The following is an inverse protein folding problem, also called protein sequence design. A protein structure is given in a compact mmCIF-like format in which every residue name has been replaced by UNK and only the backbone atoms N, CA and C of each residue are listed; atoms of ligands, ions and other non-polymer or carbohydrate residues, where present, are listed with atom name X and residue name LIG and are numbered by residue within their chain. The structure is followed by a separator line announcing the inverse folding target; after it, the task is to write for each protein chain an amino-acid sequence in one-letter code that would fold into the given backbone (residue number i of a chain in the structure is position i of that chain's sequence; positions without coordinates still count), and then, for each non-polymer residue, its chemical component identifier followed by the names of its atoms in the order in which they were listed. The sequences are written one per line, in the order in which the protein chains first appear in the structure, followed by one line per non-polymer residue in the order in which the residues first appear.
data_IF_741649214935
#
_entry.id   IF_741649214935
#
_cell.length_a   1.000
_cell.length_b   1.000
_cell.length_c   1.000
_cell.angle_alpha   90.00
_cell.angle_beta   90.00
_cell.angle_gamma   90.00
#
_symmetry.space_group_name_H-M   'P 1'
#
loop_
_entity.id
_entity.type
_entity.pdbx_description
1 polymer ?
#
# COMPACT_ATOMS: atom_id res chain seq x y z
N UNK A 1 7.35 6.20 -7.35
CA UNK A 1 6.25 5.07 -6.97
C UNK A 1 6.46 5.73 -5.60
N UNK A 2 5.54 5.82 -4.82
CA UNK A 2 5.74 6.18 -2.76
C UNK A 2 4.89 4.54 -2.35
N UNK A 3 5.77 3.90 -1.75
CA UNK A 3 5.50 3.15 -0.96
C UNK A 3 4.71 3.55 0.35
N UNK A 4 3.27 2.74 0.91
CA UNK A 4 2.54 3.48 1.78
C UNK A 4 2.31 2.13 2.64
N UNK A 5 2.91 1.39 2.52
CA UNK A 5 3.35 0.01 3.50
C UNK A 5 4.15 0.13 4.23
N UNK A 6 3.87 -0.18 5.79
CA UNK A 6 4.97 -0.13 6.77
C UNK A 6 5.09 -1.17 7.46
N UNK A 7 6.16 -1.64 7.72
CA UNK A 7 6.71 -3.26 8.00
C UNK A 7 6.20 -2.98 9.74
N UNK A 8 5.59 -4.24 10.06
CA UNK A 8 4.76 -4.13 11.38
C UNK A 8 5.79 -4.84 12.41
N UNK A 9 5.96 -4.76 13.56
CA UNK A 9 6.33 -5.55 14.34
C UNK A 9 6.32 -6.43 14.57
N UNK A 10 7.04 -7.74 15.32
CA UNK A 10 6.45 -8.77 15.49
C UNK A 10 5.83 -8.80 17.03
N UNK A 11 4.43 -9.29 16.96
CA UNK A 11 4.03 -9.70 18.11
C UNK A 11 4.49 -10.66 19.25
N UNK A 12 5.11 -10.11 20.46
CA UNK A 12 4.94 -11.28 21.42
C UNK A 12 4.13 -11.95 21.87
N UNK A 13 3.08 -12.01 21.75
CA UNK A 13 1.75 -12.26 22.52
C UNK A 13 1.41 -14.22 22.29
N UNK A 14 2.08 -14.64 20.71
CA UNK A 14 1.82 -15.96 20.66
C UNK A 14 3.45 -16.49 21.00
N UNK A 15 4.12 -16.27 21.79
CA UNK A 15 5.81 -16.50 22.53
C UNK A 15 6.45 -17.09 21.30
N UNK A 16 7.77 -18.03 21.73
CA UNK A 16 8.25 -18.10 20.62
C UNK A 16 8.22 -19.99 20.94
N UNK A 17 8.45 -20.48 19.77
CA UNK A 17 8.37 -21.89 19.47
C UNK A 17 9.91 -22.06 18.93
N UNK A 18 10.33 -23.61 18.83
CA UNK A 18 11.64 -24.22 17.70
C UNK A 18 11.08 -23.92 16.88
N UNK A 19 10.06 -24.24 16.10
CA UNK A 19 9.61 -24.56 14.64
C UNK A 19 9.56 -23.21 14.21
N UNK A 20 10.77 -23.49 12.49
CA UNK A 20 10.63 -22.29 11.45
C UNK A 20 8.99 -22.79 10.46
N UNK A 21 9.40 -21.41 9.15
CA UNK A 21 8.25 -21.82 8.23
C UNK A 21 8.55 -22.96 7.45
N UNK A 22 9.52 -23.48 7.48
CA UNK A 22 10.28 -24.15 6.30
C UNK A 22 9.69 -25.35 6.87
N UNK A 23 9.88 -26.78 5.73
CA UNK A 23 9.78 -27.97 6.35
C UNK A 23 10.77 -28.84 6.62
N UNK A 24 12.19 -28.02 6.46
CA UNK A 24 13.25 -28.47 7.07
C UNK A 24 13.07 -28.09 8.49
N UNK A 25 12.93 -27.14 9.17
CA UNK A 25 12.58 -26.71 10.82
C UNK A 25 11.58 -26.89 11.33
N UNK A 26 11.02 -28.52 11.79
CA UNK A 26 9.99 -28.78 11.94
C UNK A 26 10.38 -29.62 13.84
N UNK A 27 9.26 -29.80 14.28
CA UNK A 27 9.44 -30.08 15.47
C UNK A 27 10.35 -31.27 16.27
N UNK A 28 11.28 -32.03 14.87
CA UNK A 28 12.15 -32.95 15.53
C UNK A 28 13.64 -32.21 15.37
N UNK A 29 13.71 -30.99 15.54
CA UNK A 29 14.62 -29.91 15.75
C UNK A 29 14.44 -29.52 17.09
N UNK A 30 13.43 -29.70 17.82
CA UNK A 30 12.79 -28.91 18.99
C UNK A 30 13.66 -29.62 19.99
N UNK A 31 14.44 -30.39 20.25
CA UNK A 31 15.56 -30.98 20.83
C UNK A 31 16.70 -30.36 20.95
N UNK A 32 17.00 -29.32 19.74
CA UNK A 32 18.54 -29.23 19.74
C UNK A 32 18.40 -27.73 20.60
N UNK A 33 18.46 -27.55 21.42
CA UNK A 33 18.70 -26.47 22.28
C UNK A 33 19.83 -25.02 21.75
N UNK A 34 20.86 -25.96 20.60
CA UNK A 34 21.88 -25.31 19.39
C UNK A 34 20.75 -23.75 18.76
N UNK A 35 19.50 -24.70 18.16
CA UNK A 35 18.94 -23.88 17.08
C UNK A 35 18.15 -22.30 17.71
N UNK A 36 17.66 -21.84 18.90
CA UNK A 36 17.58 -21.23 19.88
C UNK A 36 15.73 -21.17 19.63
N UNK A 37 15.29 -20.17 19.76
CA UNK A 37 13.41 -20.03 19.87
C UNK A 37 13.32 -18.62 18.76
N UNK A 38 12.21 -19.14 18.06
CA UNK A 38 11.83 -17.90 17.11
C UNK A 38 10.11 -17.65 17.73
N UNK A 39 9.73 -16.38 17.38
CA UNK A 39 8.64 -16.04 17.47
C UNK A 39 7.73 -16.52 16.76
N UNK A 40 6.74 -17.10 17.47
CA UNK A 40 5.26 -18.11 16.76
C UNK A 40 4.93 -17.34 15.33
N UNK A 41 4.24 -15.88 16.16
CA UNK A 41 3.73 -14.68 15.35
C UNK A 41 4.28 -14.40 13.91
N UNK A 42 5.68 -14.32 14.16
CA UNK A 42 6.38 -14.20 12.60
C UNK A 42 6.97 -15.25 11.97
N UNK A 43 6.89 -16.61 12.27
CA UNK A 43 6.92 -17.75 11.76
C UNK A 43 5.12 -17.93 10.68
N UNK A 44 4.07 -17.12 11.73
CA UNK A 44 2.61 -17.56 11.22
C UNK A 44 2.26 -16.86 9.93
N UNK A 45 2.93 -15.24 9.94
CA UNK A 45 2.48 -14.54 9.15
C UNK A 45 3.75 -14.63 7.99
N UNK A 46 4.82 -15.20 7.61
CA UNK A 46 6.01 -15.88 6.59
C UNK A 46 4.69 -16.75 5.92
N UNK A 47 4.19 -17.81 7.05
CA UNK A 47 3.47 -18.99 5.97
C UNK A 47 1.80 -18.48 5.33
N UNK A 48 1.66 -17.07 6.05
CA UNK A 48 0.40 -16.52 5.55
C UNK A 48 0.55 -16.00 3.80
N UNK A 49 1.99 -15.28 3.96
CA UNK A 49 2.60 -14.64 2.68
C UNK A 49 2.74 -15.44 2.03
N UNK A 50 3.50 -16.85 1.91
CA UNK A 50 3.86 -17.69 0.94
C UNK A 50 2.60 -18.42 0.57
N UNK A 51 1.74 -19.12 1.01
CA UNK A 51 0.32 -19.53 1.04
C UNK A 51 -0.32 -18.69 0.03
N UNK A 52 -0.66 -17.02 0.22
CA UNK A 52 -0.73 -16.13 -0.93
C UNK A 52 -0.01 -16.09 -1.89
N UNK A 53 1.19 -16.02 -1.92
CA UNK A 53 2.53 -15.96 -3.30
C UNK A 53 2.10 -17.42 -3.74
N UNK A 54 1.53 -18.70 -3.46
CA UNK A 54 0.92 -19.71 -3.75
C UNK A 54 -0.43 -19.87 -4.45
N UNK A 55 -1.18 -19.26 -4.09
CA UNK A 55 -2.82 -18.79 -4.67
C UNK A 55 -2.38 -17.92 -6.12
N UNK A 56 -2.07 -16.98 -5.95
CA UNK A 56 -1.48 -16.55 -7.50
C UNK A 56 -0.64 -17.51 -8.39
N UNK A 57 -0.48 -18.38 -7.98
CA UNK A 57 0.24 -19.69 -9.08
C UNK A 57 -1.03 -20.41 -9.52
N UNK A 58 -2.48 -20.84 -8.92
CA UNK A 58 -3.36 -21.54 -9.32
C UNK A 58 -3.60 -21.34 -10.13
N UNK A 59 -3.79 -20.04 -11.18
CA UNK A 59 -4.54 -19.88 -12.59
C UNK A 59 -3.47 -20.06 -13.82
N UNK A 60 -1.79 -19.69 -13.06
CA UNK A 60 -0.26 -20.27 -13.80
C UNK A 60 -0.49 -21.44 -14.84
N UNK A 61 0.25 -21.55 -15.63
CA UNK A 61 0.16 -23.10 -16.28
C UNK A 61 1.28 -24.02 -15.56
N UNK A 62 1.77 -25.07 -15.88
CA UNK A 62 2.57 -26.18 -14.95
C UNK A 62 3.93 -25.68 -15.00
N UNK A 63 4.34 -25.28 -16.09
CA UNK A 63 5.79 -24.93 -16.21
C UNK A 63 6.29 -23.81 -15.69
N UNK A 64 5.14 -22.93 -15.74
CA UNK A 64 4.98 -21.19 -15.10
C UNK A 64 5.88 -21.65 -13.05
N UNK A 65 4.52 -22.39 -12.70
CA UNK A 65 4.31 -23.38 -11.40
C UNK A 65 5.86 -23.55 -11.21
N UNK A 66 6.14 -24.84 -12.15
CA UNK A 66 7.58 -25.71 -11.52
C UNK A 66 8.41 -24.60 -11.63
N UNK A 67 8.39 -23.22 -12.40
CA UNK A 67 9.73 -22.43 -12.86
C UNK A 67 9.93 -21.85 -11.37
N UNK A 68 8.54 -21.52 -11.13
CA UNK A 68 8.63 -20.30 -9.70
C UNK A 68 8.94 -21.07 -8.72
N UNK A 69 8.43 -22.53 -8.28
CA UNK A 69 8.75 -23.19 -7.47
C UNK A 69 10.21 -23.66 -7.23
N UNK A 70 10.74 -24.06 -8.06
CA UNK A 70 12.42 -24.51 -8.27
C UNK A 70 13.44 -23.57 -8.08
N UNK A 71 13.07 -22.02 -8.72
CA UNK A 71 13.68 -21.17 -8.83
C UNK A 71 13.62 -20.27 -7.52
N UNK A 72 12.73 -20.57 -6.53
CA UNK A 72 12.10 -19.40 -5.54
C UNK A 72 11.77 -19.79 -4.64
N UNK A 73 11.35 -20.89 -4.22
CA UNK A 73 10.52 -21.98 -3.44
C UNK A 73 11.66 -22.74 -2.74
N UNK A 74 12.43 -23.23 -3.74
CA UNK A 74 13.54 -24.39 -2.85
C UNK A 74 14.82 -23.99 -2.48
N UNK A 75 14.63 -22.66 -2.40
CA UNK A 75 15.93 -21.95 -1.63
C UNK A 75 15.43 -20.64 -0.95
N UNK A 76 14.35 -21.12 -0.08
CA UNK A 76 14.21 -20.29 0.70
C UNK A 76 15.07 -19.85 2.20
N UNK A 77 15.47 -18.61 2.20
CA UNK A 77 16.29 -18.22 3.45
C UNK A 77 15.59 -19.05 5.04
N UNK A 78 16.59 -19.76 5.67
CA UNK A 78 16.09 -19.60 6.85
C UNK A 78 15.27 -19.17 7.76
N UNK A 79 14.43 -19.30 8.21
CA UNK A 79 13.27 -18.61 9.27
C UNK A 79 14.07 -17.78 10.22
N UNK A 80 15.13 -18.00 10.79
CA UNK A 80 16.42 -16.99 11.56
C UNK A 80 17.02 -15.71 11.08
N UNK A 81 17.40 -16.28 10.31
CA UNK A 81 17.85 -15.44 8.87
C UNK A 81 17.10 -14.64 8.92
N UNK A 82 15.74 -15.04 8.25
CA UNK A 82 14.56 -14.21 7.55
C UNK A 82 14.23 -13.38 8.92
N UNK A 83 14.16 -13.45 10.05
CA UNK A 83 13.85 -12.96 11.70
C UNK A 83 14.77 -11.69 11.42
N UNK A 84 16.11 -12.32 11.74
CA UNK A 84 16.62 -11.22 11.77
C UNK A 84 17.22 -10.10 10.43
N UNK A 85 17.12 -10.41 9.29
CA UNK A 85 16.91 -9.51 8.52
C UNK A 85 16.03 -8.69 8.85
N UNK A 86 14.68 -9.19 8.30
CA UNK A 86 13.22 -8.12 9.06
C UNK A 86 13.43 -7.27 10.45
N UNK A 87 14.18 -7.66 11.39
CA UNK A 87 14.08 -7.14 12.34
C UNK A 87 14.99 -5.65 12.25
N UNK A 88 16.00 -5.84 11.27
CA UNK A 88 16.92 -4.96 10.81
C UNK A 88 16.39 -3.87 9.92
N UNK A 89 15.77 -4.51 8.76
CA UNK A 89 14.08 -3.50 8.40
C UNK A 89 13.53 -2.75 8.67
N UNK A 90 12.88 -2.93 9.95
CA UNK A 90 12.43 -2.83 11.33
C UNK A 90 12.86 -1.95 11.46
N UNK A 91 14.07 -1.48 11.98
CA UNK A 91 14.84 -0.63 12.53
C UNK A 91 15.22 0.28 11.42
N UNK A 92 15.45 0.15 10.71
CA UNK A 92 16.17 0.89 9.43
C UNK A 92 14.88 1.80 9.05
N UNK A 93 13.70 1.21 9.17
CA UNK A 93 12.48 1.76 8.87
C UNK A 93 12.23 2.32 9.53
N UNK A 94 12.21 2.78 11.11
CA UNK A 94 11.66 2.86 12.23
C UNK A 94 12.95 4.70 11.87
N UNK A 95 13.89 4.57 12.15
CA UNK A 95 14.91 5.70 12.24
C UNK A 95 14.62 6.42 10.91
N UNK A 96 14.56 6.13 9.56
CA UNK A 96 13.81 6.63 8.58
C UNK A 96 12.66 7.85 8.83
N UNK A 97 11.67 6.59 9.62
CA UNK A 97 10.43 7.86 9.77
C UNK A 97 10.63 8.86 10.99
N UNK A 98 11.31 8.68 11.79
CA UNK A 98 11.60 9.48 13.08
C UNK A 98 12.33 10.68 12.27
N UNK A 99 13.51 10.53 11.18
CA UNK A 99 13.92 11.53 10.85
C UNK A 99 13.71 11.95 10.01
N UNK A 100 12.32 11.71 9.61
CA UNK A 100 11.63 12.17 8.20
C UNK A 100 12.43 12.28 6.59
N UNK A 101 13.13 11.39 6.99
CA UNK A 101 13.95 11.27 5.58
C UNK A 101 13.25 10.83 4.27
N UNK A 102 12.05 10.26 4.74
CA UNK A 102 11.81 9.49 3.85
C UNK A 102 10.99 11.01 3.07
N UNK A 103 10.19 11.70 3.47
CA UNK A 103 9.83 13.13 2.87
C UNK A 103 10.60 14.09 2.54
N UNK A 104 12.06 14.13 3.30
CA UNK A 104 12.81 15.23 2.42
C UNK A 104 13.39 14.42 1.01
N UNK A 105 13.24 13.29 1.16
CA UNK A 105 13.59 12.55 -0.52
C UNK A 105 12.88 12.99 -1.31
N UNK A 106 11.32 12.74 -0.85
CA UNK A 106 10.26 13.28 -1.94
C UNK A 106 10.24 14.57 -2.36
N UNK A 107 10.75 15.46 -1.08
CA UNK A 107 10.26 16.98 -1.84
C UNK A 107 11.99 17.20 -2.76
N UNK A 108 13.33 16.64 -2.11
CA UNK A 108 14.46 16.85 -3.03
C UNK A 108 14.12 16.16 -4.33
N UNK A 109 13.26 15.54 -4.31
CA UNK A 109 13.17 14.60 -5.48
C UNK A 109 11.51 15.14 -7.01
N UNK A 110 11.16 15.89 -6.32
CA UNK A 110 10.43 17.05 -7.15
C UNK A 110 10.34 17.95 -7.34
N UNK A 111 11.32 18.72 -6.65
CA UNK A 111 12.28 19.85 -7.06
C UNK A 111 13.53 19.62 -8.56
N UNK A 112 14.05 18.69 -8.42
CA UNK A 112 15.14 18.58 -9.08
C UNK A 112 15.32 17.46 -10.17
N UNK A 113 13.76 16.61 -10.40
CA UNK A 113 13.98 15.53 -11.43
C UNK A 113 13.00 16.54 -12.65
N UNK A 114 13.41 17.16 -13.45
CA UNK A 114 12.80 17.52 -14.83
C UNK A 114 11.61 16.80 -15.79
N UNK A 115 11.99 15.44 -15.20
CA UNK A 115 11.48 14.02 -15.84
C UNK A 115 10.02 13.22 -15.25
N UNK A 116 10.30 13.59 -13.79
CA UNK A 116 9.35 12.98 -12.75
C UNK A 116 8.01 13.78 -13.37
N UNK A 117 7.03 13.46 -14.07
CA UNK A 117 5.52 13.99 -13.99
C UNK A 117 4.24 13.41 -13.37
N UNK A 118 4.71 12.10 -12.79
CA UNK A 118 3.73 11.09 -12.09
C UNK A 118 4.25 10.75 -11.08
N UNK A 119 3.57 10.92 -9.94
CA UNK A 119 3.42 10.42 -8.54
C UNK A 119 2.38 9.38 -8.48
N UNK A 120 2.73 7.74 -8.14
CA UNK A 120 2.01 7.04 -7.55
C UNK A 120 2.25 6.64 -5.86
N UNK A 121 1.23 6.78 -5.74
CA UNK A 121 0.89 6.18 -3.87
C UNK A 121 0.54 4.88 -3.67
N UNK A 122 0.61 4.23 -3.66
CA UNK A 122 0.27 2.74 -3.48
C UNK A 122 0.61 1.82 -1.95
N UNK A 123 -0.50 1.15 -1.13
CA UNK A 123 -0.33 0.13 -0.29
C UNK A 123 0.24 -1.12 -0.48
N UNK A 124 0.26 -1.66 -2.07
CA UNK A 124 0.24 -2.85 -2.76
C UNK A 124 1.65 -3.05 -3.27
N UNK A 125 3.03 -1.89 -3.03
CA UNK A 125 4.10 -2.06 -3.75
C UNK A 125 4.91 -3.79 -3.66
N UNK A 126 4.85 -4.67 -2.27
CA UNK A 126 4.95 -5.34 -2.35
C UNK A 126 4.60 -7.06 -2.81
N UNK A 127 3.43 -6.85 -3.28
CA UNK A 127 2.85 -7.12 -4.32
C UNK A 127 2.70 -8.87 -3.28
N UNK A 128 2.99 -9.77 -3.72
CA UNK A 128 3.31 -11.18 -3.19
C UNK A 128 4.60 -11.87 -2.47
N UNK A 129 4.56 -12.64 -2.13
CA UNK A 129 6.19 -13.06 -1.73
C UNK A 129 6.90 -13.86 -3.06
N UNK A 130 8.22 -12.85 -3.17
CA UNK A 130 8.94 -12.81 -4.66
C UNK A 130 8.42 -12.32 -5.70
N UNK A 131 7.36 -11.81 -5.66
CA UNK A 131 6.86 -11.47 -6.85
C UNK A 131 6.33 -9.91 -6.46
N UNK A 132 7.11 -9.22 -6.50
CA UNK A 132 6.95 -7.52 -5.92
C UNK A 132 6.19 -6.75 -6.94
N UNK A 133 4.96 -5.73 -6.86
CA UNK A 133 4.71 -5.42 -7.66
C UNK A 133 5.64 -4.03 -8.17
N UNK A 134 5.93 -3.74 -8.04
CA UNK A 134 7.22 -2.77 -8.10
C UNK A 134 8.50 -3.21 -7.28
N UNK A 135 9.52 -2.81 -8.24
CA UNK A 135 10.99 -3.17 -7.92
C UNK A 135 11.44 -2.21 -6.81
N UNK A 136 11.23 -1.31 -5.79
CA UNK A 136 11.62 -0.18 -4.99
C UNK A 136 13.61 -0.88 -4.53
N UNK A 137 13.94 0.00 -4.39
CA UNK A 137 15.35 0.32 -3.73
C UNK A 137 15.35 -0.86 -2.73
N UNK A 138 14.64 -0.90 -2.05
CA UNK A 138 14.53 -1.99 -0.70
C UNK A 138 14.48 -3.24 -1.07
N UNK A 139 13.58 -3.60 -2.00
CA UNK A 139 12.88 -4.59 -2.55
C UNK A 139 14.03 -5.45 -3.01
N UNK A 140 14.52 -4.19 -4.09
CA UNK A 140 15.64 -5.27 -4.83
C UNK A 140 17.05 -5.56 -4.34
N UNK A 141 16.88 -4.83 -2.81
CA UNK A 141 18.47 -5.38 -1.82
C UNK A 141 17.70 -6.58 -0.70
N UNK A 142 16.88 -7.27 -1.31
CA UNK A 142 16.48 -8.45 -0.21
C UNK A 142 17.43 -9.45 -0.59
N UNK A 143 17.60 -10.42 0.33
CA UNK A 143 18.33 -11.55 -0.10
C UNK A 143 17.42 -13.03 -0.96
N UNK A 144 17.97 -13.55 -1.62
CA UNK A 144 17.34 -14.61 -2.26
C UNK A 144 16.49 -15.24 -1.50
N UNK A 145 15.61 -15.66 -1.05
CA UNK A 145 15.08 -16.56 -0.60
C UNK A 145 14.29 -15.64 0.73
N UNK A 146 14.53 -14.05 0.65
CA UNK A 146 13.98 -13.87 1.87
C UNK A 146 12.79 -14.16 1.94
N UNK A 147 12.14 -14.73 3.37
CA UNK A 147 10.88 -14.80 3.55
C UNK A 147 10.23 -13.87 4.68
N UNK A 148 9.14 -13.00 4.71
CA UNK A 148 8.76 -12.08 5.32
C UNK A 148 7.32 -11.82 5.43
N UNK A 149 6.69 -11.30 6.71
CA UNK A 149 5.47 -10.74 6.43
C UNK A 149 5.06 -9.78 5.72
N UNK A 150 4.25 -10.13 4.73
CA UNK A 150 4.05 -8.74 3.23
C UNK A 150 2.90 -7.59 4.18
N UNK A 151 3.85 -6.43 3.92
CA UNK A 151 2.96 -4.95 5.01
C UNK A 151 1.86 -5.21 4.30
N UNK A 152 0.33 -5.10 4.86
CA UNK A 152 -0.51 -4.36 4.42
C UNK A 152 -1.05 -2.95 4.75
N UNK A 153 -0.32 -2.10 3.60
CA UNK A 153 -0.31 -0.27 4.34
C UNK A 153 -1.40 0.04 4.13
N UNK A 154 -2.78 0.25 3.47
CA UNK A 154 -3.97 0.88 4.16
C UNK A 154 -4.77 -0.11 4.77
N UNK A 155 -5.58 0.22 5.41
CA UNK A 155 -7.16 -1.23 6.25
C UNK A 155 -7.65 -1.61 5.01
N UNK A 156 -7.55 -2.75 5.51
CA UNK A 156 -7.63 -4.23 5.03
C UNK A 156 -8.24 -5.12 5.97
N UNK A 157 -9.44 -5.83 5.54
CA UNK A 157 -10.04 -6.29 7.28
C UNK A 157 -8.95 -7.70 6.69
N UNK A 158 -9.25 -8.60 8.24
CA UNK A 158 -8.77 -9.70 8.14
C UNK A 158 -9.02 -10.77 7.47
N UNK A 159 -10.02 -10.96 6.97
CA UNK A 159 -10.53 -11.82 5.96
C UNK A 159 -10.65 -10.70 4.47
N UNK A 160 -9.44 -11.34 3.90
CA UNK A 160 -8.61 -10.46 2.45
C UNK A 160 -9.50 -10.40 1.48
N UNK A 161 -10.91 -10.51 1.80
CA UNK A 161 -12.12 -10.33 0.67
C UNK A 161 -13.14 -9.46 1.19
N UNK A 162 -12.80 -8.43 2.38
CA UNK A 162 -13.58 -7.59 2.84
C UNK A 162 -12.90 -6.53 3.14
N UNK A 163 -13.23 -5.25 2.73
CA UNK A 163 -12.77 -3.77 3.23
C UNK A 163 -13.04 -3.84 5.01
N UNK A 164 -12.15 -2.63 5.40
CA UNK A 164 -12.32 -2.76 6.86
C UNK A 164 -13.02 -1.34 6.87
N UNK A 165 -13.87 -1.54 7.95
CA UNK A 165 -14.66 0.15 8.10
C UNK A 165 -14.12 1.71 7.99
N UNK A 166 -14.51 2.27 7.57
CA UNK A 166 -13.64 3.87 7.85
C UNK A 166 -14.34 4.57 8.76
N UNK A 167 -13.15 5.01 9.70
CA UNK A 167 -13.38 5.68 10.65
C UNK A 167 -13.54 7.00 10.35
N UNK A 168 -13.60 8.20 11.03
CA UNK A 168 -13.80 9.65 10.91
C UNK A 168 -12.58 10.18 10.35
N UNK A 169 -12.24 11.15 9.72
CA UNK A 169 -11.10 11.88 9.25
C UNK A 169 -10.83 12.65 10.43
N UNK A 170 -10.56 12.47 11.58
CA UNK A 170 -10.45 13.02 12.86
C UNK A 170 -8.92 13.02 13.66
N UNK A 171 -8.56 12.13 13.83
CA UNK A 171 -7.60 11.41 14.55
C UNK A 171 -6.52 11.30 13.81
N UNK A 172 -4.97 11.94 14.54
CA UNK A 172 -4.01 11.61 13.85
C UNK A 172 -3.29 10.19 13.16
N UNK A 173 -4.04 9.44 14.59
CA UNK A 173 -3.64 7.64 14.58
C UNK A 173 -4.49 7.12 13.51
N UNK A 174 -5.54 7.73 12.95
CA UNK A 174 -6.74 7.78 11.89
C UNK A 174 -6.20 7.84 10.53
N UNK A 175 -5.10 8.87 10.74
CA UNK A 175 -4.88 9.62 9.49
C UNK A 175 -3.33 9.29 9.30
N UNK A 176 -2.64 8.12 9.96
CA UNK A 176 -1.77 7.60 9.48
C UNK A 176 -1.33 6.38 9.02
N UNK A 177 -2.59 6.29 9.04
CA UNK A 177 -2.47 4.69 8.17
C UNK A 177 -2.93 5.11 6.84
N UNK A 178 -2.70 5.91 6.35
CA UNK A 178 -2.23 6.74 5.07
C UNK A 178 -1.83 7.77 4.71
N UNK A 179 -0.46 7.67 5.81
CA UNK A 179 0.70 8.51 5.74
C UNK A 179 1.36 8.94 4.77
N UNK A 180 1.72 8.44 3.84
CA UNK A 180 2.09 8.50 2.94
C UNK A 180 1.19 9.51 1.47
N UNK A 181 0.30 9.07 1.38
CA UNK A 181 -1.00 10.03 0.70
C UNK A 181 -0.81 11.03 1.50
N UNK A 182 -0.72 11.66 3.14
CA UNK A 182 -0.75 12.94 3.46
C UNK A 182 0.25 13.49 3.27
N UNK A 183 2.05 13.24 3.41
CA UNK A 183 3.19 13.31 2.76
C UNK A 183 3.02 14.04 1.03
N UNK A 184 2.53 13.16 0.34
CA UNK A 184 2.66 13.21 -0.71
C UNK A 184 1.88 13.97 -1.41
N UNK A 185 0.80 14.31 -0.82
CA UNK A 185 -0.22 15.95 -0.82
C UNK A 185 0.55 16.66 -0.59
N UNK A 186 1.15 16.86 0.52
CA UNK A 186 1.80 18.17 1.45
C UNK A 186 2.81 18.65 0.59
N UNK A 187 3.51 17.43 0.33
CA UNK A 187 4.73 18.21 -0.64
C UNK A 187 4.70 18.57 -2.03
N UNK A 188 3.11 17.92 -2.47
CA UNK A 188 2.95 17.89 -3.97
C UNK A 188 2.26 19.61 -3.71
N UNK A 189 1.47 19.84 -2.80
CA UNK A 189 0.35 21.01 -2.98
C UNK A 189 2.04 22.71 -2.67
N UNK A 190 2.92 21.84 -1.70
CA UNK A 190 3.95 22.79 -1.34
C UNK A 190 4.83 23.70 -2.73
N UNK A 191 5.11 22.60 -3.59
CA UNK A 191 5.89 22.48 -4.63
C UNK A 191 5.96 24.01 -5.59
N UNK A 192 6.68 24.85 -5.81
CA UNK A 192 6.33 25.84 -6.62
C UNK A 192 6.32 25.26 -8.02
N UNK A 193 8.30 24.43 -7.81
CA UNK A 193 8.27 24.27 -9.73
C UNK A 193 8.05 22.61 -9.81
N UNK A 194 6.71 22.04 -9.01
CA UNK A 194 6.77 20.75 -9.56
C UNK A 194 6.04 20.55 -11.33
N UNK A 195 6.33 19.52 -11.88
CA UNK A 195 6.10 19.20 -13.30
C UNK A 195 5.14 17.82 -13.04
N UNK A 196 5.09 17.65 -11.63
CA UNK A 196 4.11 16.44 -11.83
C UNK A 196 2.54 16.68 -12.19
N UNK A 197 2.50 16.25 -13.04
CA UNK A 197 0.91 16.56 -13.95
C UNK A 197 0.16 15.19 -13.68
N UNK A 198 0.66 14.33 -12.91
CA UNK A 198 -0.13 13.00 -12.35
C UNK A 198 -0.04 12.35 -11.26
N UNK A 199 -1.21 12.29 -10.44
CA UNK A 199 -1.20 11.72 -9.34
C UNK A 199 -2.21 10.47 -8.86
N UNK A 200 -1.76 9.59 -8.54
CA UNK A 200 -2.44 8.33 -8.30
C UNK A 200 -2.09 7.45 -7.09
N UNK A 201 -3.50 7.56 -6.55
CA UNK A 201 -3.79 6.38 -5.09
C UNK A 201 -4.13 5.33 -5.98
N UNK A 202 -3.72 4.37 -6.22
CA UNK A 202 -3.83 3.02 -6.75
C UNK A 202 -4.09 2.22 -5.51
N UNK A 203 -4.59 1.05 -5.20
CA UNK A 203 -5.11 0.31 -4.18
C UNK A 203 -4.66 -1.17 -5.13
N UNK A 204 -4.24 -1.30 -6.56
CA UNK A 204 -4.26 -1.93 -7.05
C UNK A 204 -4.95 -3.34 -6.76
N UNK A 205 -6.61 -3.06 -7.13
CA UNK A 205 -7.64 -4.03 -6.84
C UNK A 205 -7.51 -4.61 -5.51
N UNK A 206 -6.54 -4.80 -4.58
CA UNK A 206 -6.79 -5.10 -2.91
C UNK A 206 -8.19 -4.07 -2.76
N UNK A 207 -9.50 -4.86 -1.46
CA UNK A 207 -10.50 -4.07 -1.28
C UNK A 207 -9.88 -3.36 -0.28
N UNK A 208 -8.98 -2.43 -0.69
CA UNK A 208 -8.68 -1.19 0.44
C UNK A 208 -9.15 0.24 -0.82
N UNK A 209 -8.47 1.51 0.19
CA UNK A 209 -8.68 2.90 -0.87
C UNK A 209 -8.46 4.08 0.40
N UNK A 210 -7.98 5.20 -0.25
CA UNK A 210 -8.33 6.02 0.63
C UNK A 210 -9.67 6.53 1.45
N UNK A 211 -9.61 6.85 2.72
CA UNK A 211 -10.59 6.95 3.72
C UNK A 211 -11.92 8.10 2.88
N UNK A 212 -12.78 7.79 2.44
CA UNK A 212 -13.81 8.72 1.89
C UNK A 212 -14.08 9.70 3.34
N UNK A 213 -14.10 9.56 4.09
CA UNK A 213 -13.94 10.83 5.02
C UNK A 213 -13.33 11.92 4.90
N UNK A 214 -12.51 12.05 4.20
CA UNK A 214 -11.33 12.64 3.63
C UNK A 214 -12.03 14.31 3.11
N UNK A 215 -13.50 13.52 2.20
CA UNK A 215 -14.07 14.64 1.82
C UNK A 215 -15.51 14.99 2.09
N UNK A 216 -15.56 14.85 3.47
CA UNK A 216 -16.75 15.34 4.59
C UNK A 216 -16.64 16.63 5.03
N UNK A 217 -15.57 17.19 5.92
CA UNK A 217 -15.43 17.60 6.68
C UNK A 217 -13.55 18.53 6.09
N UNK A 218 -13.82 20.03 6.64
CA UNK A 218 -12.68 20.29 6.19
C UNK A 218 -11.32 19.83 6.98
N UNK A 219 -10.43 19.68 6.10
CA UNK A 219 -9.14 19.26 6.46
C UNK A 219 -7.65 19.79 5.69
N UNK A 220 -6.97 19.55 6.33
CA UNK A 220 -5.79 20.14 5.29
C UNK A 220 -5.49 18.86 4.01
N UNK A 221 -5.31 17.58 4.34
CA UNK A 221 -5.39 16.81 3.01
C UNK A 221 -6.25 17.64 1.85
N UNK A 222 -7.62 17.33 2.26
CA UNK A 222 -8.61 17.85 0.55
C UNK A 222 -7.83 19.52 0.50
N UNK A 223 -7.64 19.95 1.33
CA UNK A 223 -6.40 21.53 1.01
C UNK A 223 -5.50 21.00 -0.54
N UNK A 224 -4.68 20.68 0.36
CA UNK A 224 -3.67 19.85 -0.30
C UNK A 224 -4.01 19.57 -1.86
N UNK A 225 -4.97 18.96 -1.86
CA UNK A 225 -6.01 17.68 -3.05
C UNK A 225 -6.11 18.92 -3.84
N UNK A 226 -7.09 19.66 -3.56
CA UNK A 226 -7.69 21.24 -4.17
C UNK A 226 -6.07 22.22 -4.60
N UNK A 227 -5.26 22.27 -4.05
CA UNK A 227 -3.99 23.10 -4.62
C UNK A 227 -3.34 22.46 -5.80
N UNK A 228 -3.26 21.12 -5.95
CA UNK A 228 -2.52 19.99 -6.60
C UNK A 228 -3.85 20.13 -7.77
N UNK A 229 -4.76 20.42 -8.07
CA UNK A 229 -5.64 19.88 -8.76
C UNK A 229 -6.25 21.24 -9.35
N UNK A 230 -5.86 22.51 -8.91
CA UNK A 230 -6.05 23.69 -9.19
C UNK A 230 -4.21 24.19 -10.27
N UNK A 231 -3.28 23.46 -9.94
CA UNK A 231 -2.29 24.02 -10.52
C UNK A 231 -2.26 23.58 -11.80
N UNK A 232 -1.75 24.97 -12.82
CA UNK A 232 -1.58 24.64 -14.34
C UNK A 232 -0.79 23.70 -14.57
N UNK A 233 -0.98 22.99 -15.43
CA UNK A 233 -0.49 21.58 -16.20
C UNK A 233 -0.75 19.89 -15.54
N UNK A 234 -1.62 20.57 -14.22
CA UNK A 234 -2.43 19.41 -13.79
C UNK A 234 -3.12 18.83 -14.90
N UNK A 235 -2.79 17.53 -15.02
CA UNK A 235 -3.42 16.56 -16.10
C UNK A 235 -4.48 15.63 -15.35
N UNK A 236 -3.81 15.00 -14.52
CA UNK A 236 -5.31 13.42 -14.03
C UNK A 236 -4.98 13.31 -12.57
N UNK A 237 -5.70 13.14 -11.77
CA UNK A 237 -5.81 12.50 -10.46
C UNK A 237 -6.68 11.54 -10.48
N UNK A 238 -5.97 10.56 -10.07
CA UNK A 238 -6.87 9.15 -9.78
C UNK A 238 -6.66 9.06 -8.34
N UNK A 239 -7.92 7.96 -7.59
CA UNK A 239 -8.29 8.32 -6.46
C UNK A 239 -8.91 7.08 -6.51
N UNK A 240 -8.24 5.82 -5.65
CA UNK A 240 -8.60 4.75 -5.50
C UNK A 240 -9.68 5.08 -3.68
N UNK A 241 -11.09 4.56 -3.95
CA UNK A 241 -11.70 5.04 -2.29
C UNK A 241 -12.01 4.40 -1.39
N UNK A 242 -11.69 3.86 -0.17
CA UNK A 242 -12.02 3.10 0.37
C UNK A 242 -13.82 3.47 0.62
N UNK A 243 -14.79 2.73 0.30
CA UNK A 243 -16.45 3.18 1.08
C UNK A 243 -16.56 2.19 1.23
N UNK A 244 -17.46 2.16 2.82
CA UNK A 244 -17.43 1.39 3.08
C UNK A 244 -18.23 0.17 3.06
N UNK A 245 -18.97 -0.75 3.55
CA UNK A 245 -20.22 -1.75 3.37
C UNK A 245 -21.68 -1.31 3.67
N UNK A 246 -21.29 -0.42 2.26
CA UNK A 246 -23.09 0.52 2.12
C UNK A 246 -23.95 -0.74 1.33
N UNK A 247 -23.94 -1.63 2.12
CA UNK A 247 -24.86 -3.21 1.50
C UNK A 247 -26.52 -2.61 1.82
N UNK A 248 -26.54 -1.97 2.67
CA UNK A 248 -27.76 -1.64 3.01
C UNK A 248 -28.64 -0.30 3.46
N UNK A 249 -27.12 0.99 2.79
CA UNK A 249 -27.62 2.30 2.64
C UNK A 249 -28.39 2.66 1.70
N UNK A 250 -29.74 3.02 1.79
CA UNK A 250 -30.32 3.78 1.47
C UNK A 250 -29.07 5.05 0.59
N UNK A 251 -29.70 6.20 -1.21
CA UNK A 251 -28.90 6.82 -1.31
C UNK A 251 -28.24 7.60 -0.42
N UNK A 252 -28.19 8.46 1.06
CA UNK A 252 -27.81 8.88 1.87
C UNK A 252 -26.27 7.92 2.17
N UNK A 253 -25.52 7.02 1.87
CA UNK A 253 -24.05 6.87 2.49
C UNK A 253 -23.63 6.82 1.24
N UNK A 254 -24.11 7.67 -0.03
CA UNK A 254 -23.27 8.00 -0.89
C UNK A 254 -23.24 10.15 -1.18
N UNK A 255 -23.61 10.70 -0.32
CA UNK A 255 -23.74 12.03 -0.39
C UNK A 255 -22.32 12.37 -0.19
N UNK A 256 -21.36 12.26 0.17
CA UNK A 256 -20.17 12.39 0.18
C UNK A 256 -20.04 13.08 -1.63
N UNK A 257 -20.14 11.94 -2.19
CA UNK A 257 -19.77 12.33 -3.74
C UNK A 257 -21.07 13.36 -4.23
N UNK A 258 -22.21 13.22 -3.62
CA UNK A 258 -23.56 14.12 -4.61
C UNK A 258 -23.41 15.80 -3.77
N UNK A 259 -23.28 15.69 -2.19
CA UNK A 259 -23.22 16.82 -1.89
C UNK A 259 -21.61 17.11 -1.17
N UNK A 260 -21.24 16.44 -1.05
CA UNK A 260 -19.39 15.89 -0.16
C UNK A 260 -18.36 16.86 -1.16
N UNK A 261 -17.32 17.44 -0.77
CA UNK A 261 -16.43 18.07 -1.16
C UNK A 261 -15.70 17.74 -2.51
N UNK A 262 -15.38 16.18 -2.72
CA UNK A 262 -15.20 15.68 -3.87
C UNK A 262 -16.02 16.03 -5.23
N UNK A 263 -16.66 16.67 -5.41
CA UNK A 263 -17.86 16.94 -6.58
C UNK A 263 -16.67 18.45 -6.59
N UNK A 264 -16.83 19.45 -5.73
CA UNK A 264 -15.97 20.87 -6.25
C UNK A 264 -14.34 20.30 -6.56
N UNK A 265 -13.66 19.38 -6.06
CA UNK A 265 -12.36 18.65 -7.16
C UNK A 265 -13.02 19.19 -8.78
N UNK A 266 -11.87 20.05 -9.48
CA UNK A 266 -12.07 20.32 -10.15
C UNK A 266 -12.61 19.04 -11.98
N UNK A 267 -13.57 19.45 -12.75
CA UNK A 267 -13.73 18.50 -14.02
C UNK A 267 -12.63 17.93 -14.53
N UNK A 268 -11.11 17.64 -14.03
CA UNK A 268 -10.29 16.86 -14.16
C UNK A 268 -10.16 15.74 -13.34
N UNK A 269 -11.14 15.69 -12.48
CA UNK A 269 -10.64 14.39 -11.57
C UNK A 269 -11.09 12.80 -12.43
N UNK A 270 -10.53 12.10 -12.64
CA UNK A 270 -10.91 10.47 -13.27
C UNK A 270 -11.13 9.69 -12.23
N UNK A 271 -12.01 9.36 -11.05
CA UNK A 271 -12.34 8.07 -10.49
C UNK A 271 -12.92 7.01 -11.21
N UNK A 272 -11.17 6.68 -11.45
CA UNK A 272 -10.86 5.59 -12.14
C UNK A 272 -11.34 4.27 -11.15
N UNK A 273 -12.70 3.27 -11.51
CA UNK A 273 -12.87 2.01 -10.99
C UNK A 273 -12.52 0.92 -11.70
N UNK A 274 -11.60 -0.11 -10.79
CA UNK A 274 -11.22 -1.13 -10.81
C UNK A 274 -11.53 -2.36 -10.16
N UNK A 275 -12.82 -2.81 -9.74
CA UNK A 275 -13.27 -3.87 -9.02
C UNK A 275 -12.88 -4.14 -7.84
N UNK A 276 -13.84 -4.45 -6.39
CA UNK A 276 -15.15 -4.85 -6.69
C UNK A 276 -16.33 -3.67 -6.58
N UNK A 277 -17.37 -4.12 -7.34
CA UNK A 277 -18.54 -3.35 -7.57
C UNK A 277 -18.09 -2.05 -7.98
N UNK A 278 -19.08 -1.63 -8.92
CA UNK A 278 -18.78 -0.60 -10.17
C UNK A 278 -19.98 0.78 -9.95
N UNK A 279 -19.75 1.30 -10.37
CA UNK A 279 -20.28 2.93 -11.28
C UNK A 279 -19.49 3.18 -11.93
N UNK A 280 -20.13 4.06 -13.30
CA UNK A 280 -18.96 4.71 -13.94
C UNK A 280 -19.63 6.52 -13.85
N UNK A 281 -18.46 7.21 -13.68
CA UNK A 281 -18.71 8.60 -14.21
C UNK A 281 -17.71 9.14 -15.21
N UNK A 282 -17.91 9.16 -16.46
CA UNK A 282 -17.43 9.74 -17.68
C UNK A 282 -17.83 11.41 -17.68
N UNK A 283 -16.96 12.48 -18.28
CA UNK A 283 -17.97 13.69 -18.59
C UNK A 283 -16.59 14.07 -19.84
N UNK A 284 -17.09 14.17 -20.81
CA UNK A 284 -16.01 14.97 -21.64
C UNK A 284 -16.16 16.42 -22.18
N UNK A 285 -14.83 17.30 -22.46
CA UNK A 285 -15.01 18.59 -22.48
C UNK A 285 -16.29 19.11 -22.89
N UNK A 286 -16.52 20.71 -22.67
CA UNK A 286 -17.65 21.13 -22.60
C UNK A 286 -17.10 21.67 -24.39
N UNK A 287 -17.71 21.26 -25.31
CA UNK A 287 -17.53 21.76 -27.12
C UNK A 287 -17.26 23.58 -27.16
N UNK A 288 -16.29 24.10 -27.42
CA UNK A 288 -16.02 25.76 -27.27
C UNK A 288 -17.61 25.48 -28.64
N UNK A 289 -17.77 26.37 -28.10
CA UNK A 289 -19.52 27.51 -28.84
C UNK A 289 -18.54 28.10 -29.81
N UNK A 290 -18.13 28.18 -31.23
CA UNK A 290 -17.55 28.68 -31.93
C UNK A 290 -18.63 29.80 -32.70
N UNK A 291 -18.75 31.22 -32.29
CA UNK A 291 -19.39 32.13 -32.56
C UNK A 291 -19.83 32.34 -34.15
#
# INVERSE_FOLDING_TARGET
MWDDAVLEPVSSKEGDGPCGYSSYETDRDADSEEKGRISRHFVRLCRDSMFDGTLRLRDKTKEEREKYMKGQMNDLLPSRESLAYYSRLLQEQSDILESGDDEAALRYAVQRFPRLTKVTVTPATHGVLITPLYETLMVRGFPRGFVYPIPRGWPCAENEHLAEEANPWETEDEKNKWRGFRIVTRVLAQAENCQISELVLDNNKLPTGLNHFVFEEPNEEYDNLCRIVQRPGSRRIVLSLLVDYLFDCDTEGWDFYRNGRISNLSPKLLISKRSFYKLIILWMRPHRAVG
#
